data_IF_176577038010
#
_entry.id   IF_176577038010
#
_cell.length_a   1.000
_cell.length_b   1.000
_cell.length_c   1.000
_cell.angle_alpha   90.00
_cell.angle_beta   90.00
_cell.angle_gamma   90.00
#
_symmetry.space_group_name_H-M   'P 1'
#
loop_
_entity.id
_entity.type
_entity.pdbx_description
1 polymer ?
#
# COMPACT_ATOMS: atom_id res chain seq x y z
N UNK A 1 -10.55 0.18 1.54
CA UNK A 1 -9.08 0.56 1.77
C UNK A 1 -9.29 1.26 0.51
N UNK A 2 -8.32 2.51 0.91
CA UNK A 2 -8.19 3.60 -0.02
C UNK A 2 -7.06 4.16 -0.47
N UNK A 3 -6.36 4.79 -1.14
CA UNK A 3 -5.13 5.34 -1.72
C UNK A 3 -5.43 6.45 -0.77
N UNK A 4 -4.23 6.59 0.16
CA UNK A 4 -4.32 7.85 1.19
C UNK A 4 -4.51 7.49 2.44
N UNK A 5 -5.21 5.97 2.69
CA UNK A 5 -5.80 5.56 3.64
C UNK A 5 -4.13 5.09 4.51
N UNK A 6 -4.03 5.87 6.22
CA UNK A 6 -3.39 5.05 7.19
C UNK A 6 -3.32 4.26 7.62
N UNK A 7 -2.44 3.31 7.50
CA UNK A 7 -3.18 1.81 8.24
C UNK A 7 -1.57 1.35 9.03
N UNK A 8 -2.12 0.29 10.09
CA UNK A 8 -1.35 -0.49 10.45
C UNK A 8 -1.02 -1.95 9.85
N UNK A 9 -0.15 -2.69 9.64
CA UNK A 9 0.14 -3.51 8.87
C UNK A 9 1.16 -4.40 9.51
N UNK A 10 1.13 -5.84 10.13
CA UNK A 10 2.56 -6.34 10.27
C UNK A 10 3.26 -5.70 11.33
N UNK A 11 2.38 -5.19 12.29
CA UNK A 11 3.37 -4.05 13.35
C UNK A 11 3.54 -2.51 12.70
N UNK A 12 4.10 -2.61 11.18
CA UNK A 12 4.30 -1.43 10.74
C UNK A 12 3.17 -0.53 10.74
N UNK A 13 3.41 1.08 10.72
CA UNK A 13 2.52 1.83 10.40
C UNK A 13 3.06 2.48 8.97
N UNK A 14 2.16 2.80 7.67
CA UNK A 14 2.59 3.20 6.80
C UNK A 14 0.90 3.63 6.01
N UNK A 15 1.09 4.57 4.93
CA UNK A 15 -0.06 4.95 3.83
C UNK A 15 -0.15 4.34 2.51
N UNK A 16 -1.78 4.10 2.45
CA UNK A 16 -1.78 2.82 1.22
C UNK A 16 -1.05 4.16 0.33
N UNK A 17 -0.47 3.84 -0.97
CA UNK A 17 0.29 4.67 -1.93
C UNK A 17 -0.15 4.42 -3.43
N UNK A 18 -0.35 2.54 -3.58
CA UNK A 18 -1.04 2.08 -4.98
C UNK A 18 -1.97 0.80 -4.42
N UNK A 19 -2.84 0.36 -5.13
CA UNK A 19 -3.66 -0.83 -5.43
C UNK A 19 -3.76 -0.68 -6.87
N UNK A 20 -2.39 -1.57 -6.69
CA UNK A 20 -2.17 -2.38 -8.20
C UNK A 20 -3.22 -2.95 -9.09
N UNK A 21 -4.03 -3.82 -8.22
CA UNK A 21 -4.74 -4.61 -8.38
C UNK A 21 -5.97 -4.51 -9.55
N UNK A 22 -6.58 -2.98 -8.67
CA UNK A 22 -7.42 -1.85 -8.79
C UNK A 22 -6.98 -0.89 -9.87
N UNK A 23 -5.52 -0.94 -10.46
CA UNK A 23 -5.21 -0.02 -11.27
C UNK A 23 -5.07 1.37 -10.64
N UNK A 24 -5.20 1.33 -9.57
CA UNK A 24 -5.35 2.94 -9.06
C UNK A 24 -3.58 3.06 -8.14
N UNK A 25 -3.25 4.54 -8.00
CA UNK A 25 -2.12 4.90 -8.06
C UNK A 25 -2.04 6.49 -7.46
N UNK A 26 -1.51 6.00 -6.41
CA UNK A 26 -1.22 8.28 -6.24
C UNK A 26 0.02 8.23 -6.59
N UNK A 27 -0.40 10.06 -6.81
CA UNK A 27 0.59 10.71 -8.33
C UNK A 27 2.07 10.80 -7.98
N UNK A 28 2.39 10.35 -6.30
CA UNK A 28 4.21 10.34 -6.08
C UNK A 28 4.41 8.73 -6.65
N UNK A 29 3.23 7.81 -6.93
CA UNK A 29 4.00 6.69 -7.01
C UNK A 29 3.12 6.28 -7.98
N UNK A 30 3.20 6.27 -9.62
CA UNK A 30 2.76 6.69 -10.85
C UNK A 30 3.10 4.92 -11.33
N UNK A 31 1.51 4.95 -12.34
CA UNK A 31 1.36 3.14 -12.64
C UNK A 31 3.05 3.34 -13.49
N UNK A 32 3.38 3.79 -14.20
CA UNK A 32 4.50 3.31 -15.24
C UNK A 32 6.17 3.15 -14.32
N UNK A 33 5.84 3.30 -13.15
CA UNK A 33 6.81 3.06 -11.93
C UNK A 33 6.48 1.12 -11.21
N UNK A 34 5.30 1.73 -10.89
CA UNK A 34 5.00 0.15 -10.46
C UNK A 34 3.56 -0.67 -10.47
N UNK A 35 3.56 -0.98 -12.20
CA UNK A 35 2.25 -1.41 -12.80
C UNK A 35 3.07 -2.59 -13.05
N UNK A 36 4.36 -2.71 -13.07
CA UNK A 36 5.22 -4.48 -13.18
C UNK A 36 4.73 -5.11 -12.32
N UNK A 37 4.69 -5.09 -11.28
CA UNK A 37 4.16 -5.70 -10.02
C UNK A 37 2.83 -6.52 -10.22
N UNK A 38 2.37 -6.06 -10.78
CA UNK A 38 0.95 -6.74 -11.63
C UNK A 38 -0.41 -6.84 -10.72
N UNK A 39 0.33 -6.84 -9.25
CA UNK A 39 -1.04 -7.18 -8.30
C UNK A 39 -0.29 -6.71 -6.85
N UNK A 40 -1.38 -6.51 -6.11
CA UNK A 40 -0.74 -6.36 -4.54
C UNK A 40 -1.19 -4.83 -4.14
N UNK A 41 -0.71 -4.39 -2.74
CA UNK A 41 -0.94 -2.79 -2.40
C UNK A 41 0.78 -2.46 -2.25
N UNK A 42 0.69 -1.11 -2.38
CA UNK A 42 2.09 -0.37 -1.65
C UNK A 42 1.51 0.46 -0.86
N UNK A 43 2.20 0.43 0.09
CA UNK A 43 2.09 0.76 1.60
C UNK A 43 3.99 1.76 1.73
N UNK A 44 3.81 2.86 1.58
CA UNK A 44 5.09 4.11 2.31
C UNK A 44 4.55 3.54 3.88
N UNK A 45 5.84 2.99 4.44
CA UNK A 45 5.49 2.67 6.17
C UNK A 45 6.84 3.57 6.49
N UNK A 46 6.66 4.74 7.64
CA UNK A 46 7.29 4.94 8.59
C UNK A 46 8.68 4.26 8.84
N UNK A 47 8.98 3.03 8.94
CA UNK A 47 9.47 1.87 9.79
C UNK A 47 10.42 1.35 8.21
N UNK A 48 10.26 0.76 7.23
CA UNK A 48 10.39 0.38 5.97
C UNK A 48 10.72 1.03 4.82
N UNK A 49 10.33 2.16 4.75
CA UNK A 49 10.10 2.88 3.68
C UNK A 49 8.89 2.02 2.27
N UNK A 50 9.32 2.23 1.66
CA UNK A 50 8.31 1.61 0.67
C UNK A 50 8.05 0.25 0.28
N UNK A 51 7.00 -1.17 0.97
CA UNK A 51 6.38 -2.33 0.90
C UNK A 51 5.71 -2.28 -0.05
N UNK A 52 5.92 -3.92 -0.81
CA UNK A 52 4.98 -4.13 -2.15
C UNK A 52 4.27 -5.42 -0.88
N UNK A 53 3.18 -5.52 -0.62
CA UNK A 53 1.82 -6.23 -0.24
C UNK A 53 1.63 -7.21 -1.83
N UNK A 54 1.88 -8.21 -2.35
CA UNK A 54 1.59 -8.85 -3.09
C UNK A 54 0.74 -9.44 -2.97
N UNK A 55 -0.32 -9.74 -1.60
CA UNK A 55 -1.76 -9.86 -1.01
C UNK A 55 -1.21 -9.42 0.55
N UNK A 56 -2.67 -9.00 0.57
CA UNK A 56 -3.30 -9.06 2.24
C UNK A 56 -3.90 -10.25 2.93
N UNK A 57 -4.26 -10.98 2.02
CA UNK A 57 -4.68 -12.39 2.35
C UNK A 57 -3.84 -12.97 3.91
N UNK A 58 -4.40 -13.06 4.93
CA UNK A 58 -3.47 -13.28 6.13
C UNK A 58 -3.62 -12.27 6.97
N UNK A 59 -2.75 -11.08 6.61
CA UNK A 59 -1.93 -9.99 7.21
C UNK A 59 -3.17 -9.68 7.69
N UNK A 60 -2.87 -9.42 8.94
CA UNK A 60 -3.34 -7.83 10.06
C UNK A 60 -3.56 -6.66 9.94
N UNK A 61 -4.54 -6.33 9.04
CA UNK A 61 -4.38 -4.72 8.49
C UNK A 61 -5.35 -3.93 9.10
N UNK A 62 -5.17 -2.98 9.73
CA UNK A 62 -6.01 -2.14 10.78
C UNK A 62 -6.09 -0.62 10.21
N UNK A 63 -6.82 -0.04 9.53
CA UNK A 63 -7.34 1.40 9.49
C UNK A 63 -6.71 2.08 10.26
N UNK A 64 -6.03 3.23 10.85
CA UNK A 64 -5.77 4.24 11.75
C UNK A 64 -6.33 5.57 11.31
N UNK A 65 -7.44 6.02 12.20
CA UNK A 65 -8.01 7.50 11.71
C UNK A 65 -6.97 8.40 12.42
N UNK A 66 -6.51 9.38 11.91
CA UNK A 66 -5.82 10.14 12.46
C UNK A 66 -6.73 11.00 13.58
#
# INVERSE_FOLDING_TARGET
>A
MEIGDRIRIEGMTGRVVALISEGRFSPAYPAEQWAYLEKGTLVETNEAGLVHYPTLEGLQVERISN
#
